data_IF_042045369252
#
_entry.id   IF_042045369252
#
_cell.length_a   1.000
_cell.length_b   1.000
_cell.length_c   1.000
_cell.angle_alpha   90.00
_cell.angle_beta   90.00
_cell.angle_gamma   90.00
#
_symmetry.space_group_name_H-M   'P 1'
#
loop_
_entity.id
_entity.type
_entity.pdbx_description
1 polymer ?
#
# COMPACT_ATOMS: atom_id res chain seq x y z
N UNK A 1 16.79 -7.54 -38.48
CA UNK A 1 16.02 -5.89 -38.59
C UNK A 1 15.11 -5.73 -38.89
N UNK A 2 13.51 -6.72 -38.66
CA UNK A 2 12.46 -6.65 -39.48
C UNK A 2 12.26 -5.31 -39.77
N UNK A 3 12.07 -4.95 -41.00
CA UNK A 3 11.39 -3.46 -41.58
C UNK A 3 10.32 -3.81 -41.23
N UNK A 4 9.37 -3.41 -40.10
CA UNK A 4 7.77 -3.46 -40.40
C UNK A 4 7.44 -2.24 -41.16
N UNK A 5 6.93 -2.26 -42.66
CA UNK A 5 6.61 -1.41 -43.72
C UNK A 5 4.83 -1.51 -43.16
N UNK A 6 4.63 0.04 -42.88
CA UNK A 6 3.48 0.42 -42.40
C UNK A 6 2.44 -0.17 -43.30
N UNK A 7 1.30 -0.38 -43.11
CA UNK A 7 -0.38 -1.09 -43.67
C UNK A 7 -0.31 0.82 -43.87
N UNK A 8 -1.01 0.52 -45.16
CA UNK A 8 -1.72 2.13 -45.70
C UNK A 8 -3.35 1.70 -45.84
N UNK A 9 -3.79 2.27 -45.27
CA UNK A 9 -5.23 2.39 -45.67
C UNK A 9 -5.84 3.55 -46.46
N UNK A 10 -6.67 3.16 -47.73
CA UNK A 10 -6.69 4.11 -48.34
C UNK A 10 -8.09 4.11 -49.17
N UNK A 11 -9.10 2.77 -48.08
CA UNK A 11 -10.33 2.87 -48.72
C UNK A 11 -11.09 2.26 -47.11
N UNK A 12 -12.26 1.92 -47.48
CA UNK A 12 -13.06 1.43 -46.30
C UNK A 12 -12.86 0.15 -46.15
N UNK A 13 -12.63 -0.50 -46.86
CA UNK A 13 -12.23 -1.75 -47.17
C UNK A 13 -10.97 -2.10 -46.22
N UNK A 14 -10.03 -1.54 -46.87
CA UNK A 14 -8.91 -1.80 -46.18
C UNK A 14 -8.82 -1.02 -44.61
N UNK A 15 -9.74 -0.14 -44.57
CA UNK A 15 -9.90 0.42 -43.09
C UNK A 15 -10.59 -0.80 -41.98
N UNK A 16 -11.37 -2.10 -42.93
CA UNK A 16 -11.58 -2.86 -42.11
C UNK A 16 -11.12 -3.92 -42.00
N UNK A 17 -10.08 -3.90 -43.11
CA UNK A 17 -8.89 -5.15 -42.54
C UNK A 17 -8.34 -4.52 -41.27
N UNK A 18 -7.51 -3.43 -41.35
CA UNK A 18 -7.19 -2.77 -40.43
C UNK A 18 -7.73 -2.84 -39.21
N UNK A 19 -8.98 -2.75 -38.64
CA UNK A 19 -9.88 -3.04 -37.06
C UNK A 19 -9.53 -4.71 -37.28
N UNK A 20 -10.19 -5.63 -38.14
CA UNK A 20 -9.90 -6.88 -38.00
C UNK A 20 -8.49 -7.54 -37.54
N UNK A 21 -7.14 -6.88 -38.21
CA UNK A 21 -5.94 -6.77 -37.77
C UNK A 21 -5.55 -6.67 -36.08
N UNK A 22 -6.16 -5.51 -35.67
CA UNK A 22 -5.93 -4.71 -34.71
C UNK A 22 -6.53 -5.60 -33.49
N UNK A 23 -7.99 -6.17 -33.84
CA UNK A 23 -8.61 -6.87 -32.87
C UNK A 23 -8.07 -8.27 -32.69
N UNK A 24 -7.41 -8.84 -33.94
CA UNK A 24 -6.03 -10.05 -33.81
C UNK A 24 -4.97 -10.21 -32.68
N UNK A 25 -4.40 -8.93 -33.19
CA UNK A 25 -3.23 -8.37 -32.43
C UNK A 25 -3.64 -8.41 -31.06
N UNK A 26 -4.38 -8.00 -30.31
CA UNK A 26 -5.03 -7.19 -29.24
C UNK A 26 -5.12 -8.82 -28.56
N UNK A 27 -6.16 -9.68 -29.46
CA UNK A 27 -6.42 -11.07 -28.90
C UNK A 27 -4.82 -11.74 -28.54
N UNK A 28 -4.51 -11.79 -29.17
CA UNK A 28 -2.96 -12.46 -28.83
C UNK A 28 -2.08 -11.89 -27.78
N UNK A 29 -1.95 -10.49 -27.83
CA UNK A 29 -1.23 -9.94 -26.19
C UNK A 29 -2.45 -10.10 -24.98
N UNK A 30 -3.47 -10.19 -25.27
CA UNK A 30 -4.77 -10.61 -24.12
C UNK A 30 -4.02 -11.77 -23.53
N UNK A 31 -3.81 -13.20 -24.84
CA UNK A 31 -3.49 -14.13 -24.15
C UNK A 31 -2.11 -14.12 -23.86
N UNK A 32 -1.27 -13.39 -24.12
CA UNK A 32 0.13 -13.43 -23.95
C UNK A 32 0.03 -13.40 -22.39
N UNK A 33 -0.36 -12.01 -21.96
CA UNK A 33 -0.58 -11.39 -21.05
C UNK A 33 -1.29 -12.32 -20.01
N UNK A 34 -2.48 -13.04 -20.06
CA UNK A 34 -2.91 -14.01 -19.24
C UNK A 34 -1.95 -15.17 -19.09
N UNK A 35 -1.28 -15.64 -19.97
CA UNK A 35 -0.32 -16.93 -19.74
C UNK A 35 0.73 -16.21 -18.64
N UNK A 36 1.28 -15.03 -18.96
CA UNK A 36 2.46 -14.12 -18.45
C UNK A 36 1.71 -14.32 -16.62
N UNK A 37 0.48 -14.18 -16.47
CA UNK A 37 0.15 -13.45 -15.16
C UNK A 37 -0.35 -14.93 -14.24
N UNK A 38 -0.69 -15.83 -15.34
CA UNK A 38 -0.75 -17.51 -14.85
C UNK A 38 0.53 -18.13 -14.27
N UNK A 39 1.67 -17.69 -15.21
CA UNK A 39 2.89 -18.06 -14.92
C UNK A 39 3.53 -17.00 -13.31
N UNK A 40 3.34 -16.48 -13.10
CA UNK A 40 4.02 -15.46 -12.19
C UNK A 40 2.80 -15.90 -10.68
N UNK A 41 1.73 -16.24 -11.01
CA UNK A 41 0.77 -16.51 -10.09
C UNK A 41 1.22 -17.87 -9.50
N UNK A 42 1.88 -18.88 -10.42
CA UNK A 42 1.96 -20.16 -9.91
C UNK A 42 3.72 -20.13 -9.29
N UNK A 43 4.49 -19.26 -9.72
CA UNK A 43 5.25 -19.10 -8.97
C UNK A 43 5.99 -18.53 -7.73
N UNK A 44 4.80 -16.89 -7.54
CA UNK A 44 4.58 -17.11 -6.40
C UNK A 44 3.74 -17.86 -5.18
N UNK A 45 3.20 -18.72 -5.61
CA UNK A 45 2.43 -19.81 -4.86
C UNK A 45 3.90 -20.61 -4.68
N UNK A 46 4.47 -21.10 -5.34
CA UNK A 46 5.64 -22.21 -5.09
C UNK A 46 6.90 -21.14 -4.02
N UNK A 47 6.62 -20.00 -4.18
CA UNK A 47 7.78 -19.31 -3.57
C UNK A 47 7.14 -18.89 -2.05
N UNK A 48 5.82 -18.60 -1.85
CA UNK A 48 5.23 -18.76 -0.56
C UNK A 48 5.36 -20.15 -0.15
N UNK A 49 4.78 -21.00 -0.50
CA UNK A 49 5.02 -22.62 -0.29
C UNK A 49 7.23 -22.81 0.69
N UNK A 50 7.33 -22.54 -0.08
CA UNK A 50 9.15 -22.79 0.25
C UNK A 50 9.14 -21.65 1.29
N UNK A 51 8.80 -20.75 2.03
CA UNK A 51 8.84 -19.57 3.03
C UNK A 51 8.42 -19.92 3.94
N UNK A 52 6.97 -20.96 3.62
CA UNK A 52 6.48 -21.04 4.57
C UNK A 52 6.64 -22.49 5.10
N UNK A 53 7.50 -23.53 4.05
CA UNK A 53 8.46 -24.65 4.78
C UNK A 53 9.88 -24.57 5.57
N UNK A 54 10.78 -23.14 4.96
CA UNK A 54 11.53 -22.61 6.17
C UNK A 54 10.99 -22.54 7.30
N UNK A 55 10.34 -21.57 7.33
CA UNK A 55 9.60 -21.37 8.19
C UNK A 55 9.49 -22.20 9.39
N UNK A 56 8.69 -23.11 9.17
CA UNK A 56 7.87 -24.42 9.48
C UNK A 56 9.53 -25.45 9.92
N UNK A 57 10.77 -25.58 9.68
CA UNK A 57 12.01 -25.66 9.60
C UNK A 57 12.57 -25.34 10.73
N UNK A 58 12.27 -23.55 10.87
CA UNK A 58 12.90 -22.99 11.62
C UNK A 58 12.04 -22.70 13.21
N UNK A 59 10.95 -23.25 12.68
CA UNK A 59 9.87 -23.48 13.97
C UNK A 59 10.14 -24.32 14.71
N UNK A 60 10.31 -25.18 14.28
CA UNK A 60 10.51 -26.66 14.77
C UNK A 60 12.08 -27.03 15.64
N UNK A 61 12.98 -25.96 14.97
CA UNK A 61 14.32 -26.34 15.17
C UNK A 61 14.27 -25.62 16.44
N UNK A 62 13.55 -24.41 16.59
CA UNK A 62 13.47 -23.22 17.64
C UNK A 62 12.51 -24.24 19.17
N UNK A 63 11.98 -25.10 18.59
CA UNK A 63 10.32 -24.99 19.66
C UNK A 63 11.23 -25.84 21.19
N UNK A 64 12.34 -27.04 20.99
CA UNK A 64 12.77 -27.51 21.94
C UNK A 64 13.75 -26.51 23.35
N UNK A 65 15.02 -25.70 22.39
CA UNK A 65 15.20 -24.34 23.07
C UNK A 65 14.43 -23.19 23.66
N UNK A 66 13.11 -23.01 22.84
CA UNK A 66 12.82 -22.09 23.32
C UNK A 66 11.71 -22.38 24.63
N UNK A 67 11.09 -24.18 24.66
CA UNK A 67 11.10 -24.81 25.79
C UNK A 67 11.93 -24.48 26.89
N UNK A 68 12.98 -24.78 27.02
CA UNK A 68 14.01 -24.99 28.07
C UNK A 68 13.92 -23.48 28.34
N UNK A 69 14.25 -22.51 27.67
CA UNK A 69 13.99 -21.33 27.71
C UNK A 69 12.76 -20.37 28.85
N UNK A 70 11.75 -21.36 28.61
CA UNK A 70 10.51 -20.41 28.95
C UNK A 70 10.46 -21.33 30.65
N UNK A 71 11.04 -22.66 30.76
CA UNK A 71 10.97 -23.67 31.77
C UNK A 71 11.78 -22.67 33.17
N UNK A 72 12.92 -21.96 31.95
CA UNK A 72 14.53 -21.72 33.01
C UNK A 72 13.45 -20.31 33.52
N UNK A 73 13.14 -19.37 32.99
CA UNK A 73 12.09 -18.43 33.44
C UNK A 73 11.15 -18.75 34.08
N UNK A 74 10.56 -19.24 33.94
CA UNK A 74 9.48 -19.60 35.11
C UNK A 74 9.82 -20.17 36.50
N UNK A 75 10.80 -20.82 36.33
CA UNK A 75 11.89 -21.15 37.49
C UNK A 75 12.19 -19.71 38.38
N UNK A 76 12.97 -19.05 37.64
CA UNK A 76 13.30 -17.58 38.06
C UNK A 76 12.29 -17.03 39.03
N UNK A 77 11.25 -16.73 38.17
CA UNK A 77 9.89 -16.02 38.72
C UNK A 77 9.56 -16.60 39.73
N UNK A 78 9.35 -18.17 39.89
CA UNK A 78 8.84 -18.87 41.00
C UNK A 78 9.46 -18.95 42.53
N UNK A 79 10.87 -18.62 41.74
CA UNK A 79 12.08 -18.21 43.10
C UNK A 79 12.29 -17.10 43.61
N UNK A 80 11.66 -16.17 42.58
CA UNK A 80 11.56 -14.55 43.01
C UNK A 80 10.64 -14.36 43.83
N UNK A 81 9.00 -14.85 43.41
CA UNK A 81 8.37 -15.00 44.25
C UNK A 81 8.13 -15.45 45.62
N UNK A 82 8.58 -16.71 45.64
CA UNK A 82 9.25 -17.38 46.87
C UNK A 82 9.74 -16.57 48.05
N UNK A 83 11.35 -15.93 47.38
CA UNK A 83 11.95 -14.95 48.44
C UNK A 83 11.32 -13.58 48.45
N UNK A 84 9.92 -13.14 47.60
CA UNK A 84 9.43 -11.89 48.14
C UNK A 84 8.84 -11.67 48.80
N UNK A 85 7.79 -13.27 49.12
CA UNK A 85 6.77 -13.34 50.18
C UNK A 85 7.69 -13.41 51.66
N UNK A 86 8.57 -14.00 51.52
CA UNK A 86 9.34 -13.69 52.90
C UNK A 86 10.09 -12.03 52.93
N UNK A 87 10.18 -11.31 52.10
CA UNK A 87 11.28 -10.09 52.26
C UNK A 87 10.62 -9.49 50.55
N UNK A 88 9.28 -8.65 51.10
CA UNK A 88 9.17 -7.72 49.82
C UNK A 88 10.11 -6.91 49.21
N UNK A 89 11.30 -6.98 49.84
CA UNK A 89 12.32 -5.73 48.85
C UNK A 89 13.64 -6.74 48.17
N UNK A 90 13.17 -8.29 48.26
CA UNK A 90 14.22 -9.20 47.61
C UNK A 90 14.33 -8.58 46.21
N UNK A 91 15.74 -8.71 45.35
CA UNK A 91 16.24 -8.42 44.37
C UNK A 91 17.11 -9.76 43.80
N UNK A 92 16.88 -10.04 42.37
CA UNK A 92 17.60 -11.03 42.51
C UNK A 92 18.94 -10.73 41.37
N UNK A 93 19.95 -10.79 42.00
CA UNK A 93 21.22 -10.15 41.05
C UNK A 93 22.43 -11.14 40.75
N UNK A 94 23.26 -11.63 40.39
CA UNK A 94 23.71 -12.64 39.57
C UNK A 94 24.99 -12.00 38.38
N UNK A 95 26.26 -12.84 38.76
CA UNK A 95 26.45 -12.32 37.30
C UNK A 95 26.44 -12.32 36.14
N UNK A 96 25.65 -13.41 36.04
CA UNK A 96 25.12 -13.42 34.61
C UNK A 96 24.03 -12.88 34.41
N UNK A 97 23.25 -11.89 35.52
CA UNK A 97 21.86 -10.96 35.16
C UNK A 97 21.24 -10.61 36.07
N UNK A 98 19.87 -10.23 36.25
CA UNK A 98 19.18 -9.96 37.03
C UNK A 98 17.90 -10.02 36.89
N UNK A 99 16.51 -10.36 37.38
CA UNK A 99 15.49 -10.24 37.37
C UNK A 99 14.87 -8.92 37.45
N UNK A 100 14.09 -8.79 36.66
CA UNK A 100 13.53 -7.15 37.18
C UNK A 100 12.19 -7.39 37.39
N UNK A 101 11.20 -6.98 37.96
CA UNK A 101 9.91 -6.91 37.93
C UNK A 101 8.63 -5.44 37.29
N UNK A 102 8.16 -5.02 36.38
CA UNK A 102 7.78 -4.16 36.01
C UNK A 102 6.50 -3.65 36.17
N UNK A 103 5.37 -2.95 36.22
CA UNK A 103 4.25 -3.28 36.48
C UNK A 103 3.63 -2.25 35.11
N UNK A 104 3.58 -2.85 33.88
CA UNK A 104 3.49 -2.19 33.06
C UNK A 104 1.67 -1.45 33.19
N UNK A 105 1.43 -0.19 32.48
CA UNK A 105 0.13 0.32 32.61
C UNK A 105 -0.75 -0.11 31.22
N UNK A 106 -2.09 -1.04 31.40
CA UNK A 106 -2.24 -1.81 29.72
C UNK A 106 -3.49 -1.10 29.43
N UNK A 107 -3.08 0.07 28.45
CA UNK A 107 -4.79 1.03 27.72
C UNK A 107 -5.66 0.30 27.03
N UNK A 108 -6.63 0.20 27.28
CA UNK A 108 -7.94 -0.44 26.66
C UNK A 108 -8.73 0.63 25.88
N UNK A 109 -7.89 0.82 24.81
CA UNK A 109 -8.71 2.59 24.09
C UNK A 109 -9.28 1.76 22.94
N UNK A 110 -10.37 2.45 22.49
CA UNK A 110 -11.14 2.52 21.15
C UNK A 110 -10.43 4.25 20.49
N UNK A 111 -9.40 3.50 19.65
CA UNK A 111 -8.68 5.13 19.16
C UNK A 111 -9.43 5.81 18.01
N UNK A 112 -10.61 4.95 17.74
CA UNK A 112 -11.46 5.52 16.46
C UNK A 112 -12.78 6.54 17.58
N UNK A 113 -13.12 5.72 18.80
CA UNK A 113 -14.05 6.61 19.24
C UNK A 113 -13.31 8.18 20.47
N UNK A 114 -12.47 7.76 20.83
CA UNK A 114 -11.27 8.30 20.93
C UNK A 114 -11.03 10.07 19.92
N UNK A 115 -10.57 9.70 18.40
CA UNK A 115 -10.30 10.33 17.97
C UNK A 115 -11.18 11.29 17.25
N UNK A 116 -12.59 10.73 17.26
CA UNK A 116 -13.62 10.97 17.26
C UNK A 116 -13.98 12.11 17.92
N UNK A 117 -14.22 12.00 19.13
CA UNK A 117 -14.64 12.88 20.18
C UNK A 117 -13.56 13.93 20.50
N UNK A 118 -12.22 13.70 20.16
CA UNK A 118 -11.23 14.94 20.82
C UNK A 118 -11.67 15.47 19.11
N UNK A 119 -11.66 15.40 18.16
CA UNK A 119 -11.73 16.12 16.86
C UNK A 119 -12.94 17.16 17.40
N UNK A 120 -13.94 17.00 18.25
CA UNK A 120 -15.22 17.31 18.37
C UNK A 120 -14.91 18.97 19.34
N UNK A 121 -13.42 18.43 19.90
CA UNK A 121 -13.57 19.97 20.46
C UNK A 121 -12.42 20.86 20.15
N UNK A 122 -12.22 22.06 20.20
CA UNK A 122 -11.07 23.09 19.92
C UNK A 122 -9.83 22.64 20.73
N UNK A 123 -9.02 23.06 20.30
CA UNK A 123 -7.07 23.20 21.01
C UNK A 123 -6.98 21.44 20.63
N UNK A 124 -7.25 20.60 20.11
CA UNK A 124 -6.71 19.19 20.05
C UNK A 124 -5.59 18.75 18.43
N UNK A 125 -5.86 19.70 17.87
CA UNK A 125 -5.29 19.88 16.64
C UNK A 125 -4.14 19.35 16.72
N UNK A 126 -2.84 19.16 17.36
CA UNK A 126 -1.74 18.61 18.10
C UNK A 126 -1.59 16.93 18.05
N UNK A 127 -3.09 16.42 18.10
CA UNK A 127 -2.96 15.00 18.46
C UNK A 127 -3.31 14.81 16.92
N UNK A 128 -3.64 15.11 16.44
CA UNK A 128 -3.80 14.73 14.87
C UNK A 128 -2.91 15.09 13.75
N UNK A 129 -2.44 14.50 12.84
CA UNK A 129 -1.77 14.39 11.54
C UNK A 129 -1.96 15.35 11.06
N UNK A 130 -1.29 16.48 10.41
CA UNK A 130 -1.37 17.66 9.60
C UNK A 130 -2.10 16.85 7.99
N UNK A 131 -3.19 17.12 7.79
CA UNK A 131 -3.68 16.72 6.75
C UNK A 131 -3.54 17.73 5.21
N UNK A 132 -2.73 17.87 4.76
CA UNK A 132 -2.32 19.00 4.04
C UNK A 132 -3.50 18.89 2.84
N UNK A 133 -4.02 20.57 3.08
CA UNK A 133 -5.52 20.29 2.37
C UNK A 133 -5.35 19.88 0.35
N UNK A 134 -5.75 18.75 -0.21
CA UNK A 134 -6.25 17.63 -1.81
C UNK A 134 -6.48 18.99 -1.74
N UNK A 135 -5.50 19.83 -2.70
CA UNK A 135 -5.88 20.48 -4.10
C UNK A 135 -6.79 20.03 -4.77
N UNK A 136 -7.89 20.03 -5.08
CA UNK A 136 -8.89 20.00 -5.95
C UNK A 136 -9.10 20.01 -6.95
N UNK A 137 -8.00 19.94 -8.18
CA UNK A 137 -8.13 20.20 -9.47
C UNK A 137 -9.38 20.27 -10.17
N UNK A 138 -10.02 19.12 -10.41
CA UNK A 138 -11.38 18.93 -10.84
C UNK A 138 -12.36 19.28 -10.93
N UNK A 139 -12.34 19.93 -9.63
CA UNK A 139 -13.70 21.43 -9.80
C UNK A 139 -12.81 22.82 -9.90
N UNK A 140 -11.69 22.80 -9.14
CA UNK A 140 -11.41 24.52 -9.75
C UNK A 140 -11.19 24.20 -11.07
N UNK A 141 -10.97 23.10 -11.86
CA UNK A 141 -10.62 23.75 -13.30
C UNK A 141 -12.26 23.86 -14.54
N UNK A 142 -13.90 23.28 -13.38
CA UNK A 142 -14.64 23.42 -14.11
C UNK A 142 -15.16 24.89 -13.22
N UNK A 143 -14.41 25.84 -13.17
CA UNK A 143 -14.68 27.27 -12.74
C UNK A 143 -14.04 28.19 -13.75
N UNK A 144 -12.56 27.35 -14.44
CA UNK A 144 -12.14 28.08 -15.60
C UNK A 144 -12.95 28.07 -16.42
N UNK A 145 -12.42 29.44 -17.66
CA UNK A 145 -13.01 29.58 -19.36
C UNK A 145 -11.68 29.80 -20.01
N UNK A 146 -11.58 28.88 -21.20
CA UNK A 146 -10.97 28.55 -22.10
C UNK A 146 -11.29 29.61 -23.07
N UNK A 147 -10.16 30.80 -23.45
CA UNK A 147 -10.51 31.40 -24.56
C UNK A 147 -9.81 31.25 -25.94
N UNK A 148 -10.43 31.43 -26.75
CA UNK A 148 -10.17 31.11 -28.34
C UNK A 148 -8.14 31.41 -28.54
N UNK A 149 -7.88 32.37 -27.53
CA UNK A 149 -6.60 32.51 -27.91
C UNK A 149 -5.80 31.05 -27.02
N UNK A 150 -6.12 30.29 -26.82
CA UNK A 150 -5.75 29.65 -25.87
C UNK A 150 -5.66 29.30 -24.49
N UNK A 151 -5.83 30.82 -24.16
CA UNK A 151 -4.97 31.27 -22.49
C UNK A 151 -6.79 31.04 -21.57
N UNK A 152 -6.71 30.59 -20.33
CA UNK A 152 -7.53 30.41 -19.70
C UNK A 152 -7.62 31.39 -18.40
N UNK A 153 -8.94 31.85 -18.06
CA UNK A 153 -9.55 32.97 -17.21
C UNK A 153 -10.07 32.17 -15.76
N UNK A 154 -9.98 33.54 -15.08
CA UNK A 154 -10.94 32.56 -13.90
C UNK A 154 -12.60 32.91 -13.99
N UNK A 155 -13.50 32.87 -12.97
CA UNK A 155 -15.15 33.34 -13.03
C UNK A 155 -14.91 35.11 -13.08
N UNK A 156 -13.65 35.66 -12.52
CA UNK A 156 -13.92 37.18 -13.02
C UNK A 156 -13.47 37.62 -14.26
N UNK A 157 -13.00 36.78 -14.95
CA UNK A 157 -12.18 36.86 -16.63
C UNK A 157 -10.72 38.02 -15.95
N UNK A 158 -10.26 37.19 -15.26
CA UNK A 158 -8.79 37.49 -14.69
C UNK A 158 -7.98 36.30 -15.32
N UNK A 159 -6.69 36.58 -15.89
CA UNK A 159 -5.78 35.32 -16.73
C UNK A 159 -5.28 34.78 -15.48
N UNK A 160 -5.33 33.56 -15.37
CA UNK A 160 -4.90 32.25 -14.51
C UNK A 160 -3.10 31.58 -14.81
N UNK A 161 -2.65 32.77 -13.84
CA UNK A 161 -0.87 32.20 -14.35
C UNK A 161 -1.01 30.85 -14.53
N UNK A 162 -0.19 30.37 -15.12
CA UNK A 162 0.75 28.66 -15.68
C UNK A 162 -0.83 27.72 -16.02
N UNK A 163 -1.76 28.68 -16.43
CA UNK A 163 -2.60 27.04 -16.77
C UNK A 163 -2.80 27.77 -18.27
N UNK A 164 -2.02 26.72 -19.35
CA UNK A 164 -2.94 27.38 -20.43
C UNK A 164 -3.46 25.89 -21.22
N UNK A 165 -4.37 26.02 -21.96
CA UNK A 165 -5.18 24.66 -22.62
C UNK A 165 -4.43 24.63 -24.32
N UNK A 166 -3.90 23.35 -24.67
CA UNK A 166 -3.17 23.53 -26.27
C UNK A 166 -4.96 22.24 -26.81
N UNK A 167 -5.54 22.61 -27.24
CA UNK A 167 -6.32 22.13 -28.19
C UNK A 167 -6.10 21.09 -29.46
N UNK A 168 -6.28 19.62 -28.57
CA UNK A 168 -5.57 18.19 -29.45
C UNK A 168 -6.65 18.05 -30.21
N UNK A 169 -6.86 17.79 -31.37
CA UNK A 169 -7.84 16.53 -32.10
C UNK A 169 -7.08 14.96 -31.85
N UNK A 170 -8.05 14.66 -31.01
CA UNK A 170 -7.63 12.94 -30.64
C UNK A 170 -8.59 12.10 -31.23
N UNK A 171 -8.10 11.14 -31.84
CA UNK A 171 -8.72 10.25 -32.34
C UNK A 171 -8.84 8.68 -31.72
N UNK A 172 -10.02 8.46 -30.99
CA UNK A 172 -10.31 7.16 -30.74
C UNK A 172 -10.90 5.60 -31.52
N UNK A 173 -10.31 4.70 -31.75
CA UNK A 173 -10.24 3.44 -31.80
C UNK A 173 -11.86 3.00 -31.07
N UNK A 174 -12.47 2.83 -31.43
CA UNK A 174 -13.47 2.32 -30.58
C UNK A 174 -14.43 0.90 -31.36
N UNK A 175 -14.52 -0.21 -30.67
CA UNK A 175 -15.28 -1.23 -30.82
C UNK A 175 -16.77 -0.69 -31.39
N UNK A 176 -17.59 -1.31 -32.63
CA UNK A 176 -18.69 -1.31 -32.61
C UNK A 176 -19.40 -2.50 -31.57
#
# INVERSE_FOLDING_TARGET
MNKYEPYQVIDEETASIAFWAIEQEEKKLALYKKQYEETLNLEMEKYQEMLAEKKQAYEKVCEEPNRKIANWKQSLINFMEAQQATNSNYRLKTVNGKLVQTHPKKWHVDTKKVGKRLAQQPGNEAWFEPQAPKFKWGEYKKSLQVLDTGQVVDSNGEVVPDVTVDQVVEYHIRKA
#
